data_IF_263120606004
#
_entry.id   IF_263120606004
#
_cell.length_a   1.000
_cell.length_b   1.000
_cell.length_c   1.000
_cell.angle_alpha   90.00
_cell.angle_beta   90.00
_cell.angle_gamma   90.00
#
_symmetry.space_group_name_H-M   'P 1'
#
loop_
_entity.id
_entity.type
_entity.pdbx_description
1 polymer ?
#
# COMPACT_ATOMS: atom_id res chain seq x y z
N UNK A 1 6.77 6.95 -16.72
CA UNK A 1 7.82 7.19 -17.79
C UNK A 1 7.85 6.15 -18.05
N UNK A 2 8.65 6.09 -19.26
CA UNK A 2 9.00 4.73 -19.56
C UNK A 2 8.24 3.77 -20.96
N UNK A 3 6.93 4.11 -21.40
CA UNK A 3 5.89 4.15 -22.43
C UNK A 3 4.85 3.58 -21.82
N UNK A 4 4.85 3.31 -20.48
CA UNK A 4 3.62 2.78 -20.02
C UNK A 4 2.58 4.01 -20.58
N UNK A 5 0.88 3.81 -20.81
CA UNK A 5 -0.29 4.36 -20.95
C UNK A 5 0.16 5.34 -21.48
N UNK A 6 0.93 6.22 -22.79
CA UNK A 6 0.63 6.55 -23.36
C UNK A 6 2.31 7.75 -22.54
N UNK A 7 2.77 7.41 -21.38
CA UNK A 7 3.78 8.70 -21.20
C UNK A 7 4.75 8.50 -22.13
N UNK A 8 5.93 8.86 -22.28
CA UNK A 8 6.96 9.25 -22.91
C UNK A 8 7.79 7.93 -22.93
N UNK A 9 8.63 7.24 -23.79
CA UNK A 9 9.07 6.29 -23.98
C UNK A 9 9.38 5.74 -25.25
N UNK A 10 10.49 4.73 -25.33
CA UNK A 10 11.27 4.41 -26.24
C UNK A 10 10.17 4.59 -27.48
N UNK A 11 9.03 4.03 -27.51
CA UNK A 11 8.18 4.16 -29.05
C UNK A 11 7.98 5.78 -28.98
N UNK A 12 8.07 6.99 -28.45
CA UNK A 12 7.72 8.19 -28.97
C UNK A 12 8.58 8.75 -29.79
N UNK A 13 8.00 9.91 -30.56
CA UNK A 13 9.17 10.40 -31.28
C UNK A 13 10.04 11.43 -30.56
N UNK A 14 10.93 11.21 -31.68
CA UNK A 14 12.40 12.11 -30.68
C UNK A 14 11.90 13.32 -31.55
N UNK A 15 11.89 14.61 -31.03
CA UNK A 15 11.64 15.73 -31.70
C UNK A 15 12.86 16.31 -32.42
N UNK A 16 14.46 15.59 -32.32
CA UNK A 16 15.36 16.03 -33.04
C UNK A 16 15.60 15.07 -34.22
N UNK A 17 15.03 13.87 -34.40
CA UNK A 17 14.95 13.08 -35.51
C UNK A 17 13.99 12.77 -36.18
N UNK A 18 12.94 12.89 -35.39
CA UNK A 18 11.24 13.09 -36.03
C UNK A 18 11.27 11.06 -36.03
N UNK A 19 12.09 10.44 -36.16
CA UNK A 19 11.58 9.08 -35.65
C UNK A 19 11.40 8.91 -34.23
N UNK A 20 10.89 7.32 -33.93
CA UNK A 20 11.01 7.10 -32.67
C UNK A 20 12.32 7.05 -32.07
N UNK A 21 12.37 7.18 -30.56
CA UNK A 21 13.53 6.86 -30.18
C UNK A 21 14.59 5.39 -29.94
N UNK A 22 14.06 4.67 -30.34
CA UNK A 22 14.20 3.06 -29.88
C UNK A 22 15.03 2.83 -28.19
N UNK A 23 15.97 2.86 -28.81
CA UNK A 23 17.45 2.61 -28.08
C UNK A 23 18.27 3.89 -27.23
N UNK A 24 17.69 5.11 -28.17
CA UNK A 24 18.11 5.96 -28.18
C UNK A 24 17.66 7.19 -27.16
N UNK A 25 16.49 6.35 -26.56
CA UNK A 25 15.67 6.90 -24.82
C UNK A 25 16.72 6.98 -24.00
N UNK A 26 17.10 7.82 -23.18
CA UNK A 26 17.59 8.05 -22.16
C UNK A 26 16.98 6.89 -20.89
N UNK A 27 18.38 5.70 -20.32
CA UNK A 27 18.09 5.13 -19.23
C UNK A 27 17.62 5.68 -18.44
N UNK A 28 16.25 5.40 -18.03
CA UNK A 28 15.72 6.21 -16.32
C UNK A 28 15.07 5.32 -15.47
N UNK A 29 15.18 6.18 -13.90
CA UNK A 29 15.32 5.06 -13.34
C UNK A 29 14.26 5.38 -12.12
N UNK A 30 14.48 4.87 -10.87
CA UNK A 30 12.67 5.04 -9.96
C UNK A 30 12.65 6.31 -9.25
N UNK A 31 14.08 7.37 -9.28
CA UNK A 31 14.46 8.42 -9.02
C UNK A 31 13.43 9.18 -9.78
N UNK A 32 14.08 9.09 -11.37
CA UNK A 32 13.20 10.14 -12.49
C UNK A 32 12.06 9.64 -12.63
N UNK A 33 11.88 8.17 -12.31
CA UNK A 33 10.36 8.69 -12.53
C UNK A 33 9.41 9.82 -11.16
N UNK A 34 10.00 9.46 -9.62
CA UNK A 34 9.62 10.34 -9.04
C UNK A 34 9.83 11.86 -9.04
N UNK A 35 11.14 11.88 -9.45
CA UNK A 35 10.90 13.71 -9.79
C UNK A 35 10.22 14.29 -10.71
N UNK A 36 9.69 13.39 -11.82
CA UNK A 36 8.46 13.83 -12.47
C UNK A 36 7.17 14.03 -12.08
N UNK A 37 6.89 13.02 -11.40
CA UNK A 37 5.86 12.89 -10.42
C UNK A 37 5.87 14.39 -9.33
N UNK A 38 6.78 14.36 -9.11
CA UNK A 38 6.91 15.63 -8.04
C UNK A 38 6.77 16.92 -8.66
N UNK A 39 7.51 17.46 -10.18
CA UNK A 39 7.02 18.43 -11.05
C UNK A 39 5.56 18.52 -11.39
N UNK A 40 4.63 17.33 -11.09
CA UNK A 40 3.01 17.00 -11.75
C UNK A 40 2.63 17.54 -10.49
N UNK A 41 2.70 17.22 -9.23
CA UNK A 41 2.16 17.76 -8.28
C UNK A 41 2.26 19.53 -7.59
N UNK A 42 3.59 19.71 -8.03
CA UNK A 42 3.78 21.59 -8.21
C UNK A 42 2.74 21.47 -9.07
N UNK A 43 2.65 21.50 -10.33
CA UNK A 43 1.62 22.30 -11.09
C UNK A 43 0.32 22.05 -10.77
N UNK A 44 -0.24 21.61 -9.61
CA UNK A 44 -1.00 21.40 -9.18
C UNK A 44 -1.07 22.53 -7.98
N UNK A 45 -0.26 22.86 -7.61
CA UNK A 45 -0.11 23.84 -6.48
C UNK A 45 -0.15 23.41 -5.33
N UNK A 46 0.09 21.93 -5.19
CA UNK A 46 -0.44 21.15 -3.90
C UNK A 46 1.40 21.39 -3.38
N UNK A 47 1.45 21.29 -2.06
CA UNK A 47 2.83 21.94 -1.13
C UNK A 47 2.89 20.75 -0.13
N UNK A 48 2.14 19.67 -0.28
CA UNK A 48 2.02 18.64 0.79
C UNK A 48 0.76 17.21 0.93
N UNK A 49 1.34 16.31 0.54
CA UNK A 49 0.22 15.30 0.32
C UNK A 49 -0.07 14.61 1.05
N UNK A 50 -1.06 14.24 1.31
CA UNK A 50 -1.49 13.67 2.93
C UNK A 50 -1.20 12.40 2.88
N UNK A 51 -1.18 11.40 1.81
CA UNK A 51 -0.37 10.30 2.13
C UNK A 51 -0.01 9.70 0.48
N UNK A 52 1.10 8.95 0.33
CA UNK A 52 1.72 8.11 -1.10
C UNK A 52 1.34 6.88 -0.08
N UNK A 53 0.87 5.90 -1.25
CA UNK A 53 0.70 4.39 -1.51
C UNK A 53 0.89 3.81 -2.55
N UNK A 54 1.92 2.85 -2.50
CA UNK A 54 2.18 2.53 -3.63
C UNK A 54 2.69 0.41 -3.68
N UNK A 55 2.41 -0.01 -4.55
CA UNK A 55 2.26 -1.64 -4.43
C UNK A 55 3.97 -2.09 -5.06
N UNK A 56 4.86 -2.58 -4.97
CA UNK A 56 5.29 -3.34 -5.99
C UNK A 56 6.53 -2.29 -6.03
N UNK A 57 6.82 -2.09 -7.85
CA UNK A 57 7.64 -1.28 -7.96
C UNK A 57 6.63 0.27 -7.93
N UNK A 58 5.24 0.04 -7.45
CA UNK A 58 4.78 1.82 -7.04
C UNK A 58 5.71 2.08 -5.27
N UNK A 59 5.86 0.71 -4.63
CA UNK A 59 6.64 0.65 -3.77
C UNK A 59 7.64 1.53 -3.72
N UNK A 60 8.57 1.15 -4.48
CA UNK A 60 9.72 1.60 -4.64
C UNK A 60 9.61 3.03 -5.04
N UNK A 61 8.67 3.53 -5.70
CA UNK A 61 8.48 4.50 -5.99
C UNK A 61 8.41 5.45 -4.36
N UNK A 62 7.16 5.24 -3.71
CA UNK A 62 6.91 5.25 -2.64
C UNK A 62 8.18 5.62 -1.55
N UNK A 63 9.01 4.83 -1.48
CA UNK A 63 10.31 4.58 -0.72
C UNK A 63 10.97 5.46 -1.56
N UNK A 64 11.48 6.24 -2.84
CA UNK A 64 12.34 6.97 -2.94
C UNK A 64 11.95 8.34 -2.91
N UNK A 65 10.11 8.57 -3.12
CA UNK A 65 9.22 10.17 -2.24
C UNK A 65 10.02 10.09 -0.77
N UNK A 66 9.65 9.48 -0.53
CA UNK A 66 10.33 9.44 0.98
C UNK A 66 11.29 10.31 1.76
N UNK A 67 12.65 9.82 0.36
CA UNK A 67 14.04 10.12 1.24
C UNK A 67 14.37 11.37 0.42
N UNK A 68 13.65 11.18 -0.94
CA UNK A 68 14.46 12.67 -1.73
C UNK A 68 13.31 13.92 -1.60
N UNK A 69 12.14 13.94 -1.29
CA UNK A 69 11.00 14.99 -1.00
C UNK A 69 10.58 14.78 0.89
N UNK A 70 11.05 14.49 1.73
CA UNK A 70 10.65 14.16 3.08
C UNK A 70 9.46 14.99 3.61
N UNK A 71 9.46 16.20 3.59
CA UNK A 71 8.40 16.93 4.12
C UNK A 71 7.04 17.22 3.23
N UNK A 72 7.06 16.80 1.88
CA UNK A 72 6.42 16.38 0.95
C UNK A 72 4.67 15.83 1.21
N UNK A 73 4.92 14.69 1.83
CA UNK A 73 3.53 13.89 2.75
C UNK A 73 4.01 13.65 3.99
N UNK A 74 2.90 13.36 4.46
CA UNK A 74 2.10 13.11 5.73
C UNK A 74 2.81 11.72 6.37
N UNK A 75 1.98 10.78 5.36
CA UNK A 75 1.90 9.29 5.66
C UNK A 75 2.07 8.88 4.22
N UNK A 76 3.21 7.40 4.20
CA UNK A 76 3.59 6.52 3.32
C UNK A 76 3.07 5.29 3.73
N UNK A 77 2.79 5.18 2.15
CA UNK A 77 2.42 3.22 2.58
C UNK A 77 2.86 2.34 1.30
N UNK A 78 4.93 1.86 1.38
CA UNK A 78 5.17 0.96 0.81
C UNK A 78 4.62 -0.61 0.58
N UNK A 79 3.93 -0.97 -0.08
CA UNK A 79 3.22 -2.32 -0.30
C UNK A 79 4.00 -3.83 -0.60
N UNK A 80 4.26 -4.47 -0.55
CA UNK A 80 5.15 -6.07 -1.67
C UNK A 80 6.05 -5.07 -1.83
N UNK A 81 7.66 -4.83 -1.87
CA UNK A 81 8.44 -3.71 -2.37
C UNK A 81 9.29 -4.53 -1.37
N UNK A 82 10.69 -3.57 -1.67
CA UNK A 82 12.06 -3.55 -1.31
C UNK A 82 12.44 -2.89 -0.98
N UNK A 83 13.66 -2.04 -0.72
CA UNK A 83 14.43 -0.48 -0.55
C UNK A 83 15.87 -0.87 -1.48
N UNK A 84 15.42 -2.18 -2.10
CA UNK A 84 16.80 -2.53 -3.64
C UNK A 84 16.31 -3.43 -3.73
N UNK A 85 16.81 -4.16 -4.96
CA UNK A 85 16.81 -4.73 -6.23
C UNK A 85 17.60 -5.97 -5.82
N UNK A 86 16.98 -7.22 -5.15
CA UNK A 86 17.87 -8.01 -4.94
C UNK A 86 18.30 -9.29 -5.83
N UNK A 87 19.07 -9.65 -5.94
CA UNK A 87 19.56 -11.25 -7.30
C UNK A 87 18.31 -11.84 -7.81
N UNK A 88 17.87 -12.08 -7.11
CA UNK A 88 16.39 -13.40 -7.54
C UNK A 88 15.56 -12.43 -8.79
N UNK A 89 15.31 -11.06 -8.27
CA UNK A 89 14.71 -9.68 -9.00
C UNK A 89 15.54 -10.04 -10.01
N UNK A 90 16.54 -9.24 -10.10
CA UNK A 90 16.94 -9.02 -11.35
C UNK A 90 17.69 -10.56 -12.27
N UNK A 91 17.61 -11.30 -11.61
CA UNK A 91 17.96 -12.58 -12.42
C UNK A 91 16.48 -12.75 -13.73
N UNK A 92 15.10 -12.91 -12.86
CA UNK A 92 14.17 -12.74 -13.65
C UNK A 92 13.69 -11.92 -14.83
N UNK A 93 14.52 -10.10 -14.36
CA UNK A 93 14.38 -9.65 -15.16
C UNK A 93 15.46 -9.45 -16.44
N UNK A 94 16.71 -10.21 -15.72
CA UNK A 94 17.87 -10.43 -17.07
C UNK A 94 17.10 -11.49 -17.84
N UNK A 95 16.77 -13.01 -17.31
CA UNK A 95 16.19 -14.07 -18.75
C UNK A 95 14.89 -13.22 -19.26
N UNK A 96 13.77 -12.55 -18.98
CA UNK A 96 12.78 -11.58 -19.51
C UNK A 96 13.23 -10.57 -20.71
N UNK A 97 15.01 -9.83 -20.14
CA UNK A 97 15.27 -8.98 -21.18
C UNK A 97 16.00 -9.57 -22.29
N UNK A 98 16.87 -11.21 -22.10
CA UNK A 98 17.13 -11.94 -23.15
C UNK A 98 16.15 -12.59 -23.54
N UNK A 99 15.22 -12.96 -23.38
CA UNK A 99 13.88 -13.70 -24.34
C UNK A 99 13.69 -12.60 -25.49
N UNK A 100 13.36 -11.22 -25.08
CA UNK A 100 13.51 -10.15 -26.03
C UNK A 100 14.45 -9.71 -27.18
N UNK A 101 15.85 -10.40 -26.58
CA UNK A 101 17.23 -9.90 -27.53
C UNK A 101 17.23 -11.36 -28.23
N UNK A 102 16.67 -12.27 -27.98
CA UNK A 102 16.17 -13.55 -29.04
C UNK A 102 15.73 -13.59 -29.95
N UNK A 103 14.55 -12.42 -29.75
CA UNK A 103 13.41 -12.54 -30.64
C UNK A 103 14.22 -12.01 -31.96
N UNK A 104 14.08 -12.57 -33.09
CA UNK A 104 14.88 -11.97 -34.13
C UNK A 104 14.29 -10.84 -34.98
N UNK A 105 12.99 -10.69 -34.42
CA UNK A 105 12.20 -9.17 -35.09
C UNK A 105 12.46 -7.93 -33.91
N UNK A 106 13.29 -8.42 -32.53
CA UNK A 106 13.98 -7.62 -32.15
C UNK A 106 14.59 -6.03 -32.67
N UNK A 107 15.15 -6.54 -33.52
CA UNK A 107 16.29 -5.95 -35.09
C UNK A 107 17.07 -4.96 -33.74
N UNK A 108 17.62 -5.24 -32.96
CA UNK A 108 18.93 -4.41 -31.88
C UNK A 108 17.76 -3.43 -31.73
N UNK A 109 16.49 -3.55 -31.31
CA UNK A 109 15.59 -1.98 -30.69
C UNK A 109 15.08 -1.42 -32.14
N UNK A 110 15.07 -1.80 -33.26
CA UNK A 110 15.01 -0.62 -34.20
C UNK A 110 14.27 -1.48 -35.06
N UNK A 111 12.66 -2.01 -34.39
CA UNK A 111 11.74 -2.58 -35.17
C UNK A 111 10.61 -1.87 -35.54
N UNK A 112 10.61 -0.79 -35.04
CA UNK A 112 9.09 0.39 -35.74
C UNK A 112 9.09 0.60 -36.99
N UNK A 113 10.10 0.80 -37.29
CA UNK A 113 9.67 1.06 -38.85
C UNK A 113 9.31 -0.28 -39.82
N UNK A 114 9.35 -1.45 -39.09
CA UNK A 114 9.60 -2.77 -40.07
C UNK A 114 8.18 -3.26 -40.22
N UNK A 115 7.23 -3.08 -39.79
CA UNK A 115 5.89 -3.24 -39.46
C UNK A 115 6.20 -5.00 -38.59
N UNK A 116 7.35 -5.58 -38.24
CA UNK A 116 6.97 -6.57 -37.51
C UNK A 116 7.61 -5.89 -35.82
N UNK A 117 7.04 -7.08 -34.61
CA UNK A 117 7.57 -6.60 -33.56
C UNK A 117 7.70 -7.38 -32.92
N UNK A 118 8.99 -8.05 -31.78
CA UNK A 118 9.53 -8.68 -31.01
C UNK A 118 7.91 -9.93 -30.22
N UNK A 119 7.19 -10.34 -30.52
CA UNK A 119 6.15 -10.83 -29.61
C UNK A 119 6.59 -11.98 -29.47
N UNK A 120 7.34 -12.66 -30.00
CA UNK A 120 7.73 -13.94 -29.18
C UNK A 120 8.18 -13.84 -27.73
N UNK A 121 9.50 -12.85 -28.40
CA UNK A 121 10.20 -12.48 -27.09
C UNK A 121 9.82 -11.87 -26.07
N UNK A 122 8.86 -10.86 -25.94
CA UNK A 122 8.16 -9.85 -25.28
C UNK A 122 6.73 -10.68 -24.78
N UNK A 123 6.01 -11.64 -25.24
CA UNK A 123 5.36 -13.09 -24.78
C UNK A 123 6.01 -13.78 -23.82
N UNK A 124 6.68 -14.20 -24.18
CA UNK A 124 7.68 -15.10 -23.30
C UNK A 124 8.55 -14.26 -21.90
N UNK A 125 8.49 -13.15 -22.48
CA UNK A 125 9.50 -12.13 -20.82
C UNK A 125 7.61 -12.21 -19.69
N UNK A 126 6.65 -11.98 -21.04
CA UNK A 126 5.86 -11.12 -19.81
C UNK A 126 4.95 -13.25 -19.18
N UNK A 127 5.16 -14.28 -19.53
CA UNK A 127 5.26 -15.36 -18.73
C UNK A 127 5.68 -15.62 -17.92
N UNK A 128 6.73 -15.46 -18.14
CA UNK A 128 8.15 -15.19 -16.80
C UNK A 128 7.54 -14.81 -15.58
N UNK A 129 7.04 -13.39 -15.93
CA UNK A 129 6.49 -13.11 -14.54
C UNK A 129 5.31 -13.19 -14.21
N UNK A 130 4.31 -13.47 -14.77
CA UNK A 130 3.27 -14.21 -14.46
C UNK A 130 4.08 -15.21 -13.18
N UNK A 131 5.04 -16.24 -13.72
CA UNK A 131 4.92 -17.09 -12.59
C UNK A 131 5.69 -16.51 -11.40
N UNK A 132 6.05 -15.07 -11.33
CA UNK A 132 6.57 -14.68 -10.19
C UNK A 132 5.30 -13.66 -9.51
N UNK A 133 4.47 -13.91 -10.32
CA UNK A 133 3.37 -13.01 -9.56
C UNK A 133 2.28 -13.99 -8.67
N UNK A 134 2.00 -15.36 -9.02
CA UNK A 134 1.59 -15.98 -7.96
C UNK A 134 2.25 -16.86 -7.25
N UNK A 135 1.78 -17.05 -6.01
CA UNK A 135 2.55 -18.26 -5.53
C UNK A 135 2.15 -19.71 -5.56
N UNK A 136 3.30 -20.53 -5.22
CA UNK A 136 2.88 -22.24 -5.23
C UNK A 136 1.93 -22.99 -5.19
N UNK A 137 1.22 -22.19 -3.98
CA UNK A 137 -0.50 -22.44 -3.66
C UNK A 137 -1.77 -21.56 -4.18
N UNK A 138 -1.11 -21.15 -5.29
CA UNK A 138 -2.73 -20.09 -5.89
C UNK A 138 -2.45 -20.77 -7.48
N UNK A 139 -1.10 -21.75 -7.33
CA UNK A 139 -0.76 -22.20 -8.96
C UNK A 139 -1.63 -23.32 -8.90
N UNK A 140 -1.62 -23.95 -7.77
CA UNK A 140 -1.69 -25.38 -7.41
C UNK A 140 -3.48 -25.22 -7.42
N UNK A 141 -4.10 -24.52 -6.44
CA UNK A 141 -5.17 -24.30 -6.37
C UNK A 141 -5.98 -23.88 -7.82
N UNK A 142 -5.31 -23.51 -8.32
CA UNK A 142 -6.04 -22.59 -9.61
C UNK A 142 -5.63 -23.66 -10.80
N UNK A 143 -4.95 -24.62 -10.88
CA UNK A 143 -4.61 -25.30 -12.36
C UNK A 143 -4.27 -26.82 -11.75
N UNK A 144 -3.77 -26.99 -11.04
CA UNK A 144 -2.96 -28.68 -10.22
C UNK A 144 -2.27 -28.97 -11.54
N UNK A 145 -2.72 -29.85 -12.03
CA UNK A 145 -2.73 -31.05 -13.23
C UNK A 145 -3.93 -30.93 -13.98
N UNK A 146 -4.63 -29.97 -13.98
CA UNK A 146 -5.56 -30.04 -14.98
C UNK A 146 -5.33 -30.12 -16.34
N UNK A 147 -5.94 -30.67 -17.37
CA UNK A 147 -5.74 -30.71 -19.00
C UNK A 147 -6.27 -30.16 -19.34
N UNK A 148 -5.70 -28.97 -20.40
CA UNK A 148 -6.80 -28.03 -21.67
C UNK A 148 -7.59 -28.73 -22.28
N UNK A 149 -8.69 -28.73 -21.98
CA UNK A 149 -9.63 -29.20 -23.23
C UNK A 149 -9.64 -30.65 -24.09
N UNK A 150 -9.35 -31.62 -23.20
CA UNK A 150 -8.56 -32.86 -23.69
C UNK A 150 -8.80 -33.68 -21.78
N UNK A 151 -9.40 -34.92 -22.01
CA UNK A 151 -8.97 -35.74 -21.15
C UNK A 151 -7.68 -36.73 -21.03
N UNK A 152 -6.81 -36.79 -21.94
CA UNK A 152 -4.94 -37.69 -21.65
C UNK A 152 -4.34 -36.93 -21.86
N UNK A 153 -3.25 -36.99 -21.67
CA UNK A 153 -1.93 -36.71 -21.70
C UNK A 153 -1.42 -37.11 -23.12
N UNK A 154 -1.17 -35.93 -24.23
CA UNK A 154 -0.18 -35.81 -25.47
C UNK A 154 0.65 -36.31 -25.00
N UNK A 155 1.64 -37.33 -25.41
CA UNK A 155 2.95 -37.69 -25.75
C UNK A 155 3.80 -36.95 -26.88
N UNK A 156 3.47 -35.52 -27.03
CA UNK A 156 4.18 -34.76 -28.07
C UNK A 156 4.43 -33.56 -27.75
N UNK A 157 4.48 -32.03 -28.45
CA UNK A 157 4.99 -30.84 -27.51
C UNK A 157 3.76 -29.79 -27.61
N UNK A 158 2.68 -30.49 -27.74
CA UNK A 158 1.50 -29.96 -27.71
C UNK A 158 0.76 -29.25 -26.46
N UNK A 159 0.09 -28.45 -26.38
CA UNK A 159 -0.33 -27.65 -24.77
C UNK A 159 -0.99 -29.06 -24.10
N UNK A 160 -0.68 -29.33 -22.98
CA UNK A 160 -1.56 -30.82 -22.01
C UNK A 160 -2.12 -29.94 -21.28
N UNK A 161 -1.36 -28.64 -20.50
CA UNK A 161 -2.00 -28.25 -19.26
C UNK A 161 -2.30 -27.20 -18.92
N UNK A 162 -3.34 -26.71 -18.08
CA UNK A 162 -4.27 -25.65 -18.07
C UNK A 162 -3.25 -24.26 -17.81
N UNK A 163 -2.35 -24.54 -17.14
CA UNK A 163 -1.43 -23.74 -16.90
C UNK A 163 -0.60 -23.12 -18.04
N UNK A 164 -0.31 -24.23 -18.72
CA UNK A 164 0.52 -23.30 -20.18
C UNK A 164 -0.64 -22.98 -21.12
N UNK A 165 -1.45 -23.05 -21.03
CA UNK A 165 -2.64 -22.52 -21.86
C UNK A 165 -2.90 -21.12 -20.93
N UNK A 166 -2.88 -21.00 -19.77
CA UNK A 166 -2.77 -19.83 -19.22
C UNK A 166 -1.53 -18.55 -19.31
N UNK A 167 -0.56 -19.60 -19.16
CA UNK A 167 0.52 -18.72 -19.56
C UNK A 167 1.22 -17.84 -20.65
N UNK A 168 0.58 -18.67 -22.28
CA UNK A 168 0.52 -18.47 -23.58
C UNK A 168 -0.07 -17.43 -23.25
N UNK A 169 -1.96 -17.34 -22.78
CA UNK A 169 -2.96 -16.52 -22.96
C UNK A 169 -2.39 -15.00 -22.14
N UNK A 170 -1.85 -15.13 -21.20
CA UNK A 170 -1.04 -13.83 -20.42
C UNK A 170 -0.06 -13.06 -21.76
N UNK A 171 0.78 -13.77 -22.43
CA UNK A 171 2.08 -13.63 -23.01
C UNK A 171 1.36 -13.27 -24.47
N UNK A 172 0.55 -13.42 -25.21
CA UNK A 172 -0.25 -13.16 -26.06
C UNK A 172 -1.18 -11.57 -25.72
N UNK A 173 -2.09 -11.68 -24.59
CA UNK A 173 -2.95 -10.29 -24.07
C UNK A 173 -1.50 -9.10 -24.35
N UNK A 174 -0.81 -9.91 -23.45
CA UNK A 174 0.41 -8.32 -22.88
C UNK A 174 0.89 -7.71 -24.50
N UNK A 175 0.59 -8.59 -25.39
CA UNK A 175 1.91 -8.32 -27.11
C UNK A 175 1.04 -7.28 -27.08
N UNK A 176 0.14 -7.12 -27.45
CA UNK A 176 -1.28 -5.97 -27.95
C UNK A 176 -1.17 -5.26 -27.03
N UNK A 177 -0.94 -4.46 -26.23
CA UNK A 177 -1.11 -3.74 -25.18
C UNK A 177 0.27 -2.76 -24.68
N UNK A 178 1.76 -3.49 -25.05
CA UNK A 178 2.74 -3.19 -24.42
C UNK A 178 4.02 -3.07 -25.48
N UNK A 179 4.89 -2.18 -25.47
CA UNK A 179 6.08 -2.09 -26.23
C UNK A 179 7.22 -2.85 -25.18
N UNK A 180 7.80 -3.81 -26.56
CA UNK A 180 9.42 -4.45 -25.90
C UNK A 180 9.95 -3.55 -25.60
N UNK A 181 10.65 -2.38 -26.29
CA UNK A 181 11.70 -1.56 -25.63
C UNK A 181 11.02 -1.21 -24.03
N UNK A 182 10.04 -0.60 -23.92
CA UNK A 182 9.71 -0.03 -22.83
C UNK A 182 9.60 -1.08 -21.72
N UNK A 183 9.69 -2.49 -22.26
CA UNK A 183 9.55 -3.48 -21.06
C UNK A 183 11.35 -3.62 -20.62
N UNK A 184 12.08 -3.00 -21.67
CA UNK A 184 13.58 -3.04 -21.41
C UNK A 184 13.70 -2.09 -20.62
N UNK A 185 13.21 -0.74 -20.44
CA UNK A 185 13.87 0.29 -19.97
C UNK A 185 13.19 -0.13 -18.43
N UNK A 186 12.10 -0.40 -18.49
CA UNK A 186 11.51 -0.56 -16.74
C UNK A 186 12.00 -1.43 -16.31
N UNK A 187 11.78 -2.36 -16.89
CA UNK A 187 12.63 -4.07 -15.81
C UNK A 187 14.43 -3.48 -15.51
N UNK A 188 14.84 -2.50 -16.08
CA UNK A 188 15.96 -2.14 -15.98
C UNK A 188 16.05 -0.91 -15.03
N UNK A 189 15.08 -0.11 -15.03
CA UNK A 189 14.83 0.69 -13.97
C UNK A 189 14.55 -0.19 -12.17
N UNK A 190 14.15 -1.38 -12.47
CA UNK A 190 13.89 -1.79 -11.43
C UNK A 190 15.16 -2.24 -10.90
N UNK A 191 15.85 -2.60 -11.34
CA UNK A 191 17.28 -3.71 -10.87
C UNK A 191 18.02 -2.32 -11.41
N UNK A 192 18.62 -1.07 -11.17
CA UNK A 192 18.91 0.05 -10.88
C UNK A 192 18.56 0.68 -9.57
N UNK A 193 17.04 0.43 -8.71
CA UNK A 193 16.66 0.68 -7.88
C UNK A 193 17.53 0.10 -6.75
N UNK A 194 18.24 0.91 -6.02
CA UNK A 194 19.01 0.77 -4.74
C UNK A 194 18.88 1.95 -3.93
N UNK A 195 18.41 1.57 -2.49
CA UNK A 195 18.28 3.00 -1.76
C UNK A 195 19.51 2.83 -0.52
N UNK A 196 20.44 2.21 -0.22
CA UNK A 196 21.72 1.85 0.49
C UNK A 196 22.53 3.17 0.36
N UNK A 197 23.33 3.61 1.08
CA UNK A 197 24.56 4.60 1.54
C UNK A 197 25.47 3.66 1.61
N UNK A 198 26.63 3.65 1.57
CA UNK A 198 28.05 3.29 2.17
C UNK A 198 27.47 1.66 2.67
N UNK A 199 26.79 0.91 1.63
CA UNK A 199 26.04 -0.55 1.84
C UNK A 199 25.58 -0.68 3.07
N UNK A 200 24.83 0.30 3.80
CA UNK A 200 23.62 0.53 4.77
C UNK A 200 22.18 1.27 4.01
N UNK A 201 21.31 0.18 4.07
CA UNK A 201 19.84 0.24 4.02
C UNK A 201 19.30 1.39 4.83
N UNK A 202 19.80 1.37 6.02
CA UNK A 202 19.56 2.40 7.20
C UNK A 202 19.91 3.97 6.87
N UNK A 203 21.50 3.55 6.52
CA UNK A 203 21.77 5.39 6.10
C UNK A 203 20.72 5.40 5.05
N UNK A 204 20.69 4.67 3.93
CA UNK A 204 19.51 5.07 3.12
C UNK A 204 17.91 6.03 3.60
N UNK A 205 17.68 5.68 4.61
CA UNK A 205 16.23 5.95 5.14
C UNK A 205 16.66 7.48 6.18
N UNK A 206 17.63 8.01 6.38
CA UNK A 206 17.79 9.50 7.19
C UNK A 206 17.13 10.53 6.44
N UNK A 207 16.41 11.01 7.99
CA UNK A 207 16.12 11.96 7.26
C UNK A 207 14.34 11.84 6.80
N UNK A 208 14.17 11.04 6.92
CA UNK A 208 12.36 10.77 6.00
C UNK A 208 11.50 10.58 7.70
N UNK A 209 10.63 11.59 7.16
CA UNK A 209 9.51 12.63 8.34
C UNK A 209 8.43 11.95 8.25
N UNK A 210 7.99 11.13 7.17
CA UNK A 210 6.64 10.82 7.07
C UNK A 210 6.28 9.79 7.99
N UNK A 211 4.80 9.79 8.85
CA UNK A 211 4.31 8.37 9.23
C UNK A 211 4.65 7.19 8.51
N UNK A 212 4.91 6.18 8.40
CA UNK A 212 4.92 4.88 7.33
C UNK A 212 4.05 3.66 8.01
N UNK A 213 3.56 3.19 7.05
CA UNK A 213 3.05 1.64 7.13
C UNK A 213 3.57 0.80 6.27
N UNK A 214 4.48 -0.12 6.53
CA UNK A 214 4.88 -0.89 5.73
C UNK A 214 4.43 -1.92 5.85
N UNK A 215 3.48 -3.00 4.41
CA UNK A 215 2.88 -4.08 4.53
C UNK A 215 3.41 -5.14 3.44
N UNK A 216 3.66 -5.80 4.06
CA UNK A 216 3.84 -7.33 3.24
C UNK A 216 3.13 -8.29 2.54
N UNK A 217 3.54 -9.15 2.38
CA UNK A 217 2.29 -10.36 1.67
C UNK A 217 3.01 -11.23 2.08
N UNK A 218 2.51 -12.60 3.07
CA UNK A 218 2.89 -13.87 3.39
C UNK A 218 3.39 -14.72 2.44
N UNK A 219 2.68 -14.82 1.39
CA UNK A 219 3.03 -15.83 0.28
C UNK A 219 3.99 -15.28 -1.14
N UNK A 220 4.08 -13.92 -0.96
CA UNK A 220 4.64 -13.13 -1.42
C UNK A 220 6.69 -13.91 -2.20
N UNK A 221 6.34 -14.48 -3.45
CA UNK A 221 8.29 -14.80 -3.38
C UNK A 221 8.72 -13.82 -4.14
N UNK A 222 7.96 -13.58 -4.89
CA UNK A 222 8.95 -12.21 -5.31
C UNK A 222 9.86 -11.03 -4.92
N UNK A 223 8.50 -10.63 -3.94
CA UNK A 223 9.62 -9.71 -2.87
C UNK A 223 9.15 -10.06 -1.45
N UNK A 224 9.97 -11.24 -1.01
CA UNK A 224 9.31 -11.57 0.37
C UNK A 224 9.38 -10.92 1.74
N UNK A 225 8.83 -11.46 2.51
CA UNK A 225 7.97 -10.73 4.06
C UNK A 225 9.50 -10.33 4.91
N UNK A 226 10.50 -10.85 4.46
CA UNK A 226 12.18 -10.38 4.91
C UNK A 226 12.81 -9.20 4.43
N UNK A 227 12.18 -8.54 2.89
CA UNK A 227 12.68 -7.74 2.44
C UNK A 227 12.10 -6.13 2.91
N UNK A 228 10.33 -7.01 3.11
CA UNK A 228 9.70 -5.36 3.79
C UNK A 228 9.88 -5.44 5.02
N UNK A 229 10.39 -6.36 6.06
CA UNK A 229 11.05 -6.18 7.06
C UNK A 229 12.33 -5.41 7.49
N UNK A 230 13.54 -5.32 6.55
CA UNK A 230 14.44 -5.04 6.64
C UNK A 230 14.21 -3.96 6.01
N UNK A 231 12.76 -2.99 5.52
CA UNK A 231 12.71 -1.50 5.39
C UNK A 231 11.96 -1.15 7.25
N UNK A 232 11.07 -2.00 7.09
CA UNK A 232 10.74 -1.42 8.70
C UNK A 232 11.78 -1.52 10.08
N UNK A 233 13.04 -2.30 9.75
CA UNK A 233 14.04 -2.29 10.50
C UNK A 233 14.90 -1.28 10.53
N UNK A 234 14.97 -0.46 8.65
CA UNK A 234 15.85 0.44 8.64
C UNK A 234 15.54 2.00 9.10
N UNK A 235 14.21 1.93 8.76
CA UNK A 235 12.98 2.85 9.48
C UNK A 235 13.29 2.99 11.06
N UNK A 236 12.93 2.11 11.92
CA UNK A 236 13.08 2.42 12.92
C UNK A 236 14.86 2.47 13.62
N UNK A 237 15.39 2.58 12.60
CA UNK A 237 17.18 2.63 13.21
C UNK A 237 17.07 4.26 13.34
N UNK A 238 15.97 4.62 12.51
CA UNK A 238 16.05 5.58 12.27
C UNK A 238 14.74 7.24 12.88
N UNK A 239 14.56 6.55 13.86
CA UNK A 239 13.51 6.75 14.46
C UNK A 239 12.08 7.38 13.78
N UNK A 240 11.88 6.83 12.73
CA UNK A 240 10.55 6.90 11.86
C UNK A 240 9.05 6.38 12.69
N UNK A 241 8.20 7.28 12.40
CA UNK A 241 7.11 6.23 13.39
C UNK A 241 6.29 5.71 12.30
N UNK A 242 6.75 3.97 12.72
CA UNK A 242 6.50 3.19 11.32
C UNK A 242 5.84 2.11 12.34
N UNK A 243 4.48 1.57 11.58
CA UNK A 243 4.23 0.32 11.83
C UNK A 243 3.90 -0.96 10.67
N UNK A 244 3.58 -2.26 10.64
CA UNK A 244 4.25 -2.84 9.72
C UNK A 244 2.53 -3.64 10.09
N UNK A 245 2.37 -4.03 8.79
CA UNK A 245 1.01 -5.15 8.68
C UNK A 245 1.31 -6.16 7.44
N UNK A 246 1.36 -7.40 8.02
CA UNK A 246 1.16 -8.73 7.00
C UNK A 246 -0.18 -9.29 6.33
N UNK A 247 -0.20 -8.78 4.86
CA UNK A 247 -1.58 -9.69 4.52
C UNK A 247 -1.24 -11.08 4.47
N UNK A 248 -2.46 -12.01 4.82
CA UNK A 248 -2.29 -13.24 4.68
C UNK A 248 -3.20 -13.19 3.27
N UNK A 249 -2.71 -14.01 2.48
CA UNK A 249 -3.54 -14.65 1.22
C UNK A 249 -1.88 -15.76 0.52
N UNK A 250 -3.09 -16.72 0.16
CA UNK A 250 -2.09 -17.29 -0.62
C UNK A 250 -1.92 -16.91 -2.30
N UNK A 251 -2.22 -15.42 -2.52
CA UNK A 251 -1.99 -15.18 -3.95
C UNK A 251 -1.11 -14.86 -4.48
N UNK A 252 0.13 -14.93 -3.31
CA UNK A 252 1.38 -14.82 -3.65
C UNK A 252 1.54 -12.70 -4.24
N UNK A 253 2.65 -12.57 -4.94
CA UNK A 253 2.88 -11.26 -5.06
C UNK A 253 1.20 -10.28 -5.35
N UNK A 254 0.42 -10.58 -6.39
CA UNK A 254 -0.87 -10.24 -7.09
C UNK A 254 -2.28 -9.68 -5.32
N UNK A 255 -1.97 -10.50 -4.34
CA UNK A 255 -2.74 -10.40 -3.00
C UNK A 255 -2.86 -8.73 -2.70
N UNK A 256 -1.69 -7.50 -3.11
CA UNK A 256 -2.35 -6.08 -2.79
C UNK A 256 -3.30 -6.11 -3.92
N UNK A 257 -3.25 -6.28 -5.04
CA UNK A 257 -4.73 -6.06 -5.75
C UNK A 257 -5.77 -6.98 -5.76
N UNK A 258 -5.84 -8.15 -4.76
CA UNK A 258 -7.10 -9.03 -4.66
C UNK A 258 -7.78 -8.83 -3.63
N UNK A 259 -6.90 -9.07 -2.61
CA UNK A 259 -7.14 -8.86 -0.69
C UNK A 259 -7.65 -7.25 -0.16
N UNK A 260 -8.69 -6.87 -0.86
CA UNK A 260 -9.09 -5.75 -0.97
C UNK A 260 -9.50 -5.45 0.71
N UNK A 261 -10.20 -6.65 1.70
CA UNK A 261 -10.91 -5.99 2.92
C UNK A 261 -10.16 -6.19 3.57
N UNK A 262 -8.36 -6.30 3.78
CA UNK A 262 -7.76 -6.63 5.26
C UNK A 262 -6.46 -4.91 4.32
N UNK A 263 -6.77 -4.93 2.99
CA UNK A 263 -6.32 -3.26 2.36
C UNK A 263 -6.99 -2.73 2.99
N UNK A 264 -8.37 -2.43 2.69
CA UNK A 264 -8.93 -1.39 3.63
C UNK A 264 -9.17 -1.16 4.89
N UNK A 265 -9.04 -2.57 5.53
CA UNK A 265 -8.73 -2.16 7.09
C UNK A 265 -7.42 -1.38 7.55
N UNK A 266 -6.38 -1.78 7.00
CA UNK A 266 -5.31 -1.28 7.39
C UNK A 266 -5.29 0.27 6.80
N UNK A 267 -6.27 0.60 5.65
CA UNK A 267 -5.83 2.14 5.20
C UNK A 267 -6.48 2.96 5.98
N UNK A 268 -7.83 2.05 6.36
CA UNK A 268 -9.00 2.75 7.10
C UNK A 268 -8.16 3.31 8.65
N UNK A 269 -6.96 2.51 9.51
CA UNK A 269 -6.67 2.62 10.50
C UNK A 269 -6.00 3.59 10.65
N UNK A 270 -4.82 3.32 9.09
CA UNK A 270 -3.90 4.22 9.25
C UNK A 270 -3.70 5.61 8.58
N UNK A 271 -4.83 5.59 7.73
CA UNK A 271 -5.14 7.17 6.97
C UNK A 271 -6.07 7.82 7.69
N UNK A 272 -7.17 7.29 8.72
CA UNK A 272 -7.63 8.24 9.81
C UNK A 272 -6.87 8.95 10.78
N UNK A 273 -6.84 10.19 10.17
CA UNK A 273 -6.50 11.11 11.93
C UNK A 273 -7.57 10.92 12.96
N UNK A 274 -7.96 9.56 13.43
CA UNK A 274 -8.84 9.66 14.33
C UNK A 274 -8.72 10.00 15.36
N UNK A 275 -9.36 11.77 15.57
CA UNK A 275 -9.29 12.62 16.77
C UNK A 275 -10.78 12.22 17.50
N UNK A 276 -10.64 12.44 19.04
CA UNK A 276 -11.93 12.33 19.57
C UNK A 276 -12.95 13.03 19.36
N UNK A 277 -12.83 14.23 18.41
CA UNK A 277 -14.22 14.92 17.71
C UNK A 277 -15.17 14.20 16.39
N UNK A 278 -13.92 12.92 15.87
CA UNK A 278 -14.77 12.25 15.28
C UNK A 278 -15.90 10.99 15.63
N UNK A 279 -15.51 10.87 16.98
CA UNK A 279 -16.35 9.99 17.83
C UNK A 279 -17.47 10.63 18.86
N UNK A 280 -17.32 11.48 19.48
CA UNK A 280 -17.51 12.12 19.89
C UNK A 280 -19.38 12.64 20.15
N UNK A 281 -20.25 12.32 21.14
CA UNK A 281 -21.27 12.89 20.83
C UNK A 281 -21.50 14.46 20.87
N UNK A 282 -21.57 15.08 20.42
CA UNK A 282 -21.32 17.02 20.41
C UNK A 282 -22.92 17.12 21.71
N UNK A 283 -24.09 15.96 21.85
CA UNK A 283 -25.28 16.30 22.18
C UNK A 283 -25.24 15.16 23.69
N UNK A 284 -24.68 15.71 25.04
CA UNK A 284 -24.63 15.08 25.82
C UNK A 284 -25.97 15.26 27.09
N UNK A 285 -26.41 14.59 27.47
CA UNK A 285 -27.53 14.85 28.53
C UNK A 285 -26.51 14.84 29.86
N UNK A 286 -26.85 15.91 30.05
CA UNK A 286 -26.30 16.29 31.72
C UNK A 286 -27.46 16.79 32.82
N UNK A 287 -26.82 17.01 34.07
CA UNK A 287 -27.64 16.87 34.80
C UNK A 287 -27.22 18.26 36.21
N UNK A 288 -27.82 18.58 36.35
CA UNK A 288 -27.27 20.07 37.74
C UNK A 288 -26.72 18.96 38.82
N UNK A 289 -25.78 19.73 39.68
CA UNK A 289 -25.48 18.94 40.65
C UNK A 289 -26.59 19.37 42.52
N UNK A 290 -27.65 19.85 42.10
CA UNK A 290 -28.26 19.81 42.78
C UNK A 290 -29.97 18.61 42.63
N UNK A 291 -29.56 18.18 41.66
CA UNK A 291 -30.74 17.09 41.44
C UNK A 291 -30.47 15.97 41.97
N UNK A 292 -31.67 15.24 42.33
CA UNK A 292 -31.49 14.06 43.26
C UNK A 292 -31.48 12.49 41.96
N UNK A 293 -31.21 11.50 42.95
CA UNK A 293 -30.68 10.07 42.22
C UNK A 293 -32.11 9.73 41.59
N UNK A 294 -33.15 10.29 41.78
CA UNK A 294 -34.22 9.77 40.74
C UNK A 294 -34.32 10.15 39.48
N UNK A 295 -34.30 11.55 39.71
CA UNK A 295 -34.37 12.43 38.23
C UNK A 295 -33.11 11.88 37.89
N UNK A 296 -31.55 11.90 38.00
CA UNK A 296 -31.11 11.34 37.37
C UNK A 296 -31.12 9.70 36.73
N UNK A 297 -31.57 9.04 37.54
CA UNK A 297 -32.26 7.88 36.74
C UNK A 297 -33.48 8.04 35.64
N UNK A 298 -34.11 8.99 35.80
CA UNK A 298 -34.93 8.99 35.04
C UNK A 298 -34.59 9.57 33.61
N UNK A 299 -33.78 10.49 33.54
CA UNK A 299 -32.49 10.96 32.97
C UNK A 299 -31.74 9.92 31.82
N UNK A 300 -31.50 9.09 32.62
CA UNK A 300 -30.75 7.80 31.71
C UNK A 300 -31.62 7.13 31.00
N UNK A 301 -32.70 6.78 31.66
CA UNK A 301 -33.78 6.28 30.72
C UNK A 301 -34.81 6.99 30.10
N UNK A 302 -34.53 7.97 29.83
CA UNK A 302 -35.33 8.79 28.66
C UNK A 302 -34.32 8.71 27.60
N UNK A 303 -32.84 9.00 28.20
CA UNK A 303 -31.78 9.51 26.75
C UNK A 303 -30.92 7.69 26.68
N UNK A 304 -31.62 6.85 27.14
CA UNK A 304 -30.83 5.75 27.01
C UNK A 304 -29.50 5.59 27.19
N UNK A 305 -29.09 6.14 28.28
CA UNK A 305 -27.73 5.92 28.39
C UNK A 305 -27.38 5.81 30.39
N UNK A 306 -25.58 4.95 30.46
CA UNK A 306 -25.37 4.57 31.32
C UNK A 306 -24.52 5.49 32.54
N UNK A 307 -24.34 6.93 31.94
CA UNK A 307 -23.89 7.78 32.52
C UNK A 307 -23.95 8.91 32.60
N UNK A 308 -23.93 9.75 33.36
CA UNK A 308 -24.40 11.50 32.97
C UNK A 308 -23.03 12.53 33.70
N UNK A 309 -22.75 13.08 32.78
CA UNK A 309 -21.81 14.12 33.01
C UNK A 309 -22.73 15.42 34.56
N UNK A 310 -22.44 15.31 35.63
CA UNK A 310 -22.66 16.23 36.87
C UNK A 310 -22.55 17.70 36.73
N UNK A 311 -22.81 18.79 36.20
CA UNK A 311 -22.74 19.73 36.11
C UNK A 311 -23.28 20.89 36.85
N UNK A 312 -22.18 22.11 37.03
CA UNK A 312 -22.90 23.47 38.13
C UNK A 312 -24.08 23.90 36.84
N UNK A 313 -24.79 25.81 37.79
CA UNK A 313 -25.71 26.40 37.03
C UNK A 313 -24.39 27.13 35.77
N UNK A 314 -22.73 27.08 35.52
CA UNK A 314 -22.20 27.89 34.56
C UNK A 314 -21.89 26.46 33.98
N UNK A 315 -22.35 25.27 33.80
CA UNK A 315 -22.01 23.95 32.59
C UNK A 315 -20.30 23.52 33.14
N UNK A 316 -19.89 23.96 34.33
CA UNK A 316 -18.47 23.55 34.66
C UNK A 316 -19.17 21.95 35.28
N UNK A 317 -18.13 21.26 34.59
CA UNK A 317 -18.24 19.43 34.75
C UNK A 317 -17.43 19.47 36.06
N UNK A 318 -18.07 18.82 37.24
CA UNK A 318 -17.77 18.35 38.53
C UNK A 318 -18.01 17.02 38.62
N UNK A 319 -18.35 16.33 38.44
CA UNK A 319 -18.46 14.95 38.46
C UNK A 319 -19.39 13.85 37.27
N UNK A 320 -19.17 12.60 37.47
CA UNK A 320 -20.14 11.66 36.66
C UNK A 320 -20.63 10.66 37.58
N UNK A 321 -22.03 10.70 36.93
CA UNK A 321 -22.82 9.29 38.01
C UNK A 321 -23.15 8.49 36.51
N UNK A 322 -23.24 7.37 37.51
CA UNK A 322 -23.13 6.01 36.63
C UNK A 322 -24.58 5.51 36.78
N UNK A 323 -25.01 4.29 36.53
CA UNK A 323 -25.96 3.58 36.58
C UNK A 323 -25.79 2.44 37.74
N UNK A 324 -24.28 2.10 38.04
CA UNK A 324 -23.84 1.59 38.60
C UNK A 324 -23.87 2.87 40.37
N UNK A 325 -23.54 3.89 40.16
CA UNK A 325 -23.68 4.68 41.29
C UNK A 325 -25.36 4.78 41.76
N UNK A 326 -26.09 5.13 40.81
CA UNK A 326 -27.71 4.81 41.55
C UNK A 326 -27.87 3.70 42.05
N UNK A 327 -27.36 2.34 41.74
CA UNK A 327 -27.61 1.03 42.18
C UNK A 327 -27.16 1.45 43.60
N UNK A 328 -25.86 1.48 44.06
CA UNK A 328 -24.98 1.77 44.69
C UNK A 328 -25.69 2.66 45.82
N UNK A 329 -26.32 4.08 45.42
CA UNK A 329 -27.28 5.04 46.19
C UNK A 329 -28.71 4.28 46.98
N UNK A 330 -29.12 3.52 46.29
CA UNK A 330 -30.19 2.51 47.11
C UNK A 330 -29.39 1.96 48.14
N UNK A 331 -28.89 1.14 48.21
CA UNK A 331 -27.86 0.27 48.89
C UNK A 331 -27.13 1.36 50.61
N UNK A 332 -26.98 2.87 50.15
CA UNK A 332 -26.16 3.86 51.05
C UNK A 332 -27.12 4.45 51.36
N UNK A 333 -28.66 4.44 51.18
CA UNK A 333 -29.83 5.05 51.48
C UNK A 333 -29.74 6.59 51.18
N UNK A 334 -28.73 6.74 49.96
CA UNK A 334 -27.79 8.29 49.62
C UNK A 334 -28.88 9.07 48.53
N UNK A 335 -29.49 10.20 48.78
CA UNK A 335 -30.41 10.83 47.77
C UNK A 335 -29.75 11.71 46.75
N UNK A 336 -28.95 12.53 46.95
CA UNK A 336 -27.84 13.14 46.55
C UNK A 336 -26.72 13.02 45.36
N UNK A 337 -26.89 13.61 44.59
CA UNK A 337 -25.57 13.09 43.18
C UNK A 337 -24.34 13.46 43.91
N UNK A 338 -24.41 14.69 44.76
CA UNK A 338 -22.95 14.93 45.16
C UNK A 338 -22.50 13.68 46.20
N UNK A 339 -23.13 12.93 46.91
CA UNK A 339 -22.63 11.51 47.44
C UNK A 339 -21.77 10.57 46.97
N UNK A 340 -22.82 10.49 46.05
CA UNK A 340 -22.16 9.54 44.95
C UNK A 340 -21.46 9.50 43.78
N UNK A 341 -21.75 10.41 43.15
CA UNK A 341 -21.16 10.86 41.60
C UNK A 341 -19.12 11.04 42.22
N UNK A 342 -18.77 10.16 41.36
CA UNK A 342 -17.22 10.06 40.74
C UNK A 342 -16.73 11.71 40.58
N UNK A 343 -16.02 12.42 41.31
CA UNK A 343 -15.12 13.46 41.23
C UNK A 343 -14.30 13.61 40.41
N UNK A 344 -13.23 12.38 40.62
CA UNK A 344 -12.34 12.40 39.68
C UNK A 344 -12.51 11.94 38.16
N UNK A 345 -12.69 13.00 37.48
CA UNK A 345 -13.51 12.43 35.79
C UNK A 345 -11.95 12.59 35.12
N UNK A 346 -12.11 11.62 34.35
CA UNK A 346 -10.39 11.37 33.43
C UNK A 346 -11.66 12.04 31.83
N UNK A 347 -10.87 12.69 31.29
CA UNK A 347 -11.07 13.29 29.89
C UNK A 347 -9.71 13.67 29.15
N UNK A 348 -10.26 13.92 27.94
CA UNK A 348 -10.14 14.12 26.46
C UNK A 348 -10.12 15.13 26.11
N UNK A 349 -9.11 16.29 24.86
CA UNK A 349 -9.87 17.27 24.55
C UNK A 349 -10.32 16.47 22.94
N UNK A 350 -10.70 17.39 22.05
CA UNK A 350 -11.61 17.08 20.88
C UNK A 350 -10.39 16.95 20.43
N UNK A 351 -9.66 17.12 20.22
CA UNK A 351 -8.09 17.51 19.23
C UNK A 351 -7.59 16.05 19.56
N UNK A 352 -7.32 15.82 20.55
CA UNK A 352 -6.58 14.48 21.07
C UNK A 352 -6.84 13.26 20.07
N UNK A 353 -5.88 12.61 20.14
CA UNK A 353 -5.84 11.25 19.23
C UNK A 353 -6.69 10.25 20.04
N UNK A 354 -7.50 9.46 19.51
CA UNK A 354 -7.89 8.32 19.74
C UNK A 354 -7.00 7.40 20.77
N UNK A 355 -5.83 6.70 19.94
CA UNK A 355 -4.85 6.01 20.09
C UNK A 355 -3.97 6.43 21.52
N UNK A 356 -3.90 7.60 22.27
CA UNK A 356 -3.40 8.28 23.09
C UNK A 356 -4.27 8.55 24.13
N UNK A 357 -6.03 8.49 23.88
CA UNK A 357 -6.81 8.88 25.45
C UNK A 357 -7.00 6.95 25.81
#
# INVERSE_FOLDING_TARGET
MGGCKGTTGPSSINPKTGKEYGLDFPVITIKDMVEVQKKLVDSFGINQLAAIIGGSMGGMQVLQWMITYPKMMKKAIPIATAAMSYPQQIAFNAVGRQAIFSDPNWNNGNYYETGKKPENGLSLARMIAHITYLSDESMDIKFGRGLQDKDEISYDFTIDFQVESYLRHQGKTFVKRFDANSYLYITKAVDLFDLSVNNSISDGFKGVEAKVEVISVDSDWLYPTEQNKEILTALNANDVEVSYSEIKSNYGHDAFLLEKGQLNFIFSKFLSDNIVEDIMMEEIATIKDDADVKEAAELMLDKHVTHIPVVTDDFKLIGIVTSWDLSKSIATNSNHLKDIMTTTVKYCHAGDSIETT
#
